data_IF_357856928252
#
_entry.id   IF_357856928252
#
_cell.length_a   1.000
_cell.length_b   1.000
_cell.length_c   1.000
_cell.angle_alpha   90.00
_cell.angle_beta   90.00
_cell.angle_gamma   90.00
#
_symmetry.space_group_name_H-M   'P 1'
#
loop_
_entity.id
_entity.type
_entity.pdbx_description
1 polymer ?
#
# COMPACT_ATOMS: atom_id res chain seq x y z
N UNK A 1 -0.53 -16.92 13.91
CA UNK A 1 -0.86 -15.48 13.69
C UNK A 1 -2.09 -15.46 13.21
N UNK A 2 -3.35 -14.53 13.29
CA UNK A 2 -3.92 -14.03 12.08
C UNK A 2 -3.86 -12.54 12.95
N UNK A 3 -4.48 -11.32 10.98
CA UNK A 3 -4.72 -10.38 11.42
C UNK A 3 -5.10 -9.18 10.63
N UNK A 4 -6.28 -8.93 11.23
CA UNK A 4 -7.08 -7.89 10.42
C UNK A 4 -6.28 -7.15 8.99
N UNK A 5 -7.13 -7.20 8.00
CA UNK A 5 -6.33 -5.99 6.97
C UNK A 5 -7.87 -5.40 6.14
N UNK A 6 -7.14 -4.35 6.42
CA UNK A 6 -7.73 -3.07 6.25
C UNK A 6 -6.75 -2.11 5.26
N UNK A 7 -7.12 -1.64 3.99
CA UNK A 7 -6.62 -0.54 3.46
C UNK A 7 -7.59 0.58 2.31
N UNK A 8 -7.02 1.35 1.77
CA UNK A 8 -8.00 2.48 0.69
C UNK A 8 -9.21 2.88 1.84
N UNK A 9 -9.15 3.39 2.47
CA UNK A 9 -10.05 3.84 3.49
C UNK A 9 -10.78 5.29 3.06
N UNK A 10 -10.21 5.80 2.64
CA UNK A 10 -10.44 7.33 2.32
C UNK A 10 -11.66 7.76 2.80
N UNK A 11 -10.83 8.34 4.91
CA UNK A 11 -11.79 8.62 5.51
C UNK A 11 -11.91 10.27 5.43
N UNK A 12 -11.03 10.66 4.02
CA UNK A 12 -11.74 12.34 3.67
C UNK A 12 -12.71 12.64 2.85
N UNK A 13 -13.07 11.19 2.15
CA UNK A 13 -14.35 11.71 1.56
C UNK A 13 -15.84 10.81 1.98
N UNK A 14 -15.59 9.53 3.36
CA UNK A 14 -16.18 9.09 4.06
C UNK A 14 -15.82 9.38 5.64
N UNK A 15 -16.24 10.55 6.00
CA UNK A 15 -15.51 10.40 7.52
C UNK A 15 -16.54 9.72 8.74
N UNK A 16 -17.61 9.21 8.05
CA UNK A 16 -18.24 8.71 9.27
C UNK A 16 -18.28 7.41 9.31
N UNK A 17 -17.22 6.72 8.59
CA UNK A 17 -17.64 5.34 8.06
C UNK A 17 -16.62 4.78 9.70
N UNK A 18 -17.19 3.07 10.23
CA UNK A 18 -16.81 3.20 11.64
C UNK A 18 -16.23 1.36 11.10
N UNK A 19 -14.80 1.34 12.48
CA UNK A 19 -14.42 -0.23 12.08
C UNK A 19 -14.26 -0.39 13.53
N UNK A 20 -14.35 -1.75 13.36
CA UNK A 20 -14.39 -2.45 14.89
C UNK A 20 -13.07 -3.77 14.64
N UNK A 21 -12.05 -3.62 15.39
CA UNK A 21 -11.77 -4.76 15.50
C UNK A 21 -12.43 -6.18 15.04
N UNK A 22 -11.82 -6.99 14.07
CA UNK A 22 -12.37 -8.42 14.05
C UNK A 22 -11.92 -9.37 15.08
N UNK A 23 -13.10 -10.11 15.44
CA UNK A 23 -12.77 -11.25 16.95
C UNK A 23 -11.51 -12.25 15.86
N UNK A 24 -10.58 -12.12 17.29
CA UNK A 24 -9.48 -13.39 16.89
C UNK A 24 -8.64 -12.45 15.88
N UNK A 25 -8.46 -11.67 15.40
CA UNK A 25 -7.20 -11.24 15.47
C UNK A 25 -6.08 -10.18 15.89
N UNK A 26 -4.94 -11.05 16.19
CA UNK A 26 -3.84 -10.91 16.75
C UNK A 26 -3.04 -9.37 16.42
N UNK A 27 -3.44 -9.03 15.37
CA UNK A 27 -2.93 -7.45 15.12
C UNK A 27 -3.61 -6.95 14.08
N UNK A 28 -3.55 -5.35 13.73
CA UNK A 28 -4.07 -5.12 12.27
C UNK A 28 -3.22 -4.58 11.25
N UNK A 29 -3.22 -4.60 10.04
CA UNK A 29 -2.52 -4.14 9.08
C UNK A 29 -3.32 -3.20 8.53
N UNK A 30 -2.61 -1.95 8.28
CA UNK A 30 -3.73 -0.64 7.84
C UNK A 30 -2.38 -0.87 6.33
N UNK A 31 -2.44 -1.16 5.83
CA UNK A 31 -2.08 -0.93 3.79
C UNK A 31 -2.31 0.33 2.89
N UNK A 32 -2.19 1.49 3.83
CA UNK A 32 -2.46 2.74 3.14
C UNK A 32 -3.91 3.10 2.83
N UNK A 33 -3.92 4.20 2.17
CA UNK A 33 -4.80 5.16 2.24
C UNK A 33 -5.77 4.68 3.37
N UNK A 34 -5.57 5.87 4.26
CA UNK A 34 -6.34 6.16 5.36
C UNK A 34 -7.15 6.67 5.05
N UNK A 35 -6.44 8.08 5.15
CA UNK A 35 -6.94 9.70 4.92
C UNK A 35 -5.67 10.33 4.40
N UNK A 36 -6.86 11.63 3.83
CA UNK A 36 -5.71 12.41 2.68
C UNK A 36 -6.24 13.86 3.59
N UNK A 37 -5.43 15.07 2.89
CA UNK A 37 -5.88 16.30 3.41
C UNK A 37 -5.73 17.08 2.13
N UNK A 38 -5.75 15.97 1.04
CA UNK A 38 -6.81 16.63 -0.10
C UNK A 38 -7.20 17.85 -0.45
N UNK A 39 -7.18 18.85 -1.02
CA UNK A 39 -9.06 19.94 -1.63
C UNK A 39 -9.41 19.03 -1.40
N UNK A 40 -10.97 19.83 -0.51
CA UNK A 40 -12.47 18.80 -0.66
C UNK A 40 -12.09 17.91 0.61
N UNK A 41 -11.05 17.65 1.41
CA UNK A 41 -11.19 16.60 2.20
C UNK A 41 -12.22 16.73 3.61
N UNK A 42 -13.10 15.86 4.04
CA UNK A 42 -13.75 16.23 4.99
C UNK A 42 -13.50 15.56 6.71
N UNK A 43 -12.29 15.49 6.38
CA UNK A 43 -11.29 14.71 7.74
C UNK A 43 -11.39 15.77 8.54
N UNK A 44 -12.08 15.54 10.13
CA UNK A 44 -12.42 16.90 11.36
C UNK A 44 -10.80 16.64 11.61
N UNK A 45 -9.85 15.40 11.79
CA UNK A 45 -8.76 15.74 12.58
C UNK A 45 -7.32 15.87 12.04
N UNK A 46 -6.14 15.78 12.52
CA UNK A 46 -4.78 16.48 11.92
C UNK A 46 -4.08 14.81 12.28
N UNK A 47 -4.60 13.87 12.29
CA UNK A 47 -3.76 13.10 12.13
C UNK A 47 -4.11 11.71 11.27
N UNK A 48 -4.23 11.72 9.88
CA UNK A 48 -4.46 11.46 8.83
C UNK A 48 -5.63 10.38 9.00
N UNK A 49 -6.59 10.29 10.06
CA UNK A 49 -7.47 9.51 10.39
C UNK A 49 -7.27 8.29 11.32
N UNK A 50 -5.68 8.02 11.19
CA UNK A 50 -4.79 6.83 12.22
C UNK A 50 -5.62 6.79 13.63
N UNK A 51 -5.97 8.52 14.14
CA UNK A 51 -6.30 7.72 15.61
C UNK A 51 -7.42 6.85 15.63
N UNK A 52 -8.13 6.68 15.15
CA UNK A 52 -9.33 5.36 14.76
C UNK A 52 -8.75 4.21 15.63
N UNK A 53 -7.56 4.06 15.02
CA UNK A 53 -7.03 2.50 15.23
C UNK A 53 -5.68 2.57 16.01
N UNK A 54 -5.39 3.94 17.03
CA UNK A 54 -4.46 4.13 17.71
C UNK A 54 -4.96 3.11 18.89
N UNK A 55 -4.46 2.14 19.28
CA UNK A 55 -3.88 1.31 20.39
C UNK A 55 -4.23 2.27 21.71
N UNK A 56 -3.05 3.44 21.48
CA UNK A 56 -3.37 4.32 22.99
C UNK A 56 -4.97 4.88 23.31
N UNK A 57 -5.73 5.22 22.06
CA UNK A 57 -7.28 5.51 21.98
C UNK A 57 -7.99 3.80 22.36
N UNK A 58 -7.67 2.96 22.52
CA UNK A 58 -7.79 1.97 23.21
C UNK A 58 -8.49 0.55 21.91
N UNK A 59 -7.78 0.49 20.29
CA UNK A 59 -7.47 -0.19 19.91
C UNK A 59 -7.13 -1.74 19.94
N UNK A 60 -7.56 -2.67 20.67
CA UNK A 60 -7.56 -3.80 21.61
C UNK A 60 -5.89 -4.72 21.31
N UNK A 61 -5.75 -4.20 19.65
CA UNK A 61 -4.10 -5.03 19.29
C UNK A 61 -3.44 -4.30 18.91
N UNK A 62 -2.01 -4.53 18.60
CA UNK A 62 -0.81 -3.99 17.69
C UNK A 62 -1.33 -3.46 16.50
N UNK A 63 -0.94 -2.38 16.14
CA UNK A 63 -1.31 -1.88 14.51
C UNK A 63 -0.09 -1.69 14.21
N UNK A 64 0.48 -2.51 12.87
CA UNK A 64 1.24 -1.71 11.38
C UNK A 64 0.99 -0.81 11.05
N UNK A 65 1.28 0.12 10.16
CA UNK A 65 0.94 0.99 9.20
C UNK A 65 2.27 1.11 8.20
N UNK A 66 1.94 1.01 7.29
CA UNK A 66 2.63 1.14 5.81
C UNK A 66 1.73 2.52 4.93
N UNK A 67 2.42 3.54 5.07
CA UNK A 67 1.27 4.78 4.13
C UNK A 67 1.19 4.42 2.46
N UNK A 68 -0.06 5.20 2.19
CA UNK A 68 -0.40 5.15 0.93
C UNK A 68 0.15 6.41 0.36
N UNK A 69 -0.31 6.56 -1.23
CA UNK A 69 -0.25 8.01 -1.78
C UNK A 69 -1.47 8.89 -1.39
N UNK A 70 -2.00 8.56 -1.07
CA UNK A 70 -3.57 9.53 -0.82
C UNK A 70 -3.03 10.53 0.59
N UNK A 71 -1.86 10.24 1.67
CA UNK A 71 -1.13 10.40 2.50
C UNK A 71 -0.86 12.05 2.24
N UNK A 72 -0.17 11.64 1.03
CA UNK A 72 0.90 13.03 0.77
C UNK A 72 0.02 14.10 -0.49
N UNK A 73 -1.27 13.88 -0.38
CA UNK A 73 -2.32 14.65 -1.18
C UNK A 73 -2.46 16.38 -0.36
N UNK A 74 -1.80 16.79 -1.22
CA UNK A 74 -2.41 18.52 -0.52
C UNK A 74 -1.31 18.69 0.04
N UNK A 75 -0.04 18.29 0.14
CA UNK A 75 1.26 18.26 1.32
C UNK A 75 2.29 18.43 0.23
N UNK A 76 3.57 18.44 1.16
CA UNK A 76 4.65 18.23 0.86
C UNK A 76 5.29 16.99 0.94
N UNK A 77 5.83 16.26 0.26
CA UNK A 77 6.12 14.81 1.13
C UNK A 77 7.10 14.87 1.74
N UNK A 78 7.74 15.35 1.82
CA UNK A 78 9.21 15.29 2.89
C UNK A 78 8.77 15.79 3.79
N UNK A 79 7.75 16.50 4.54
CA UNK A 79 6.87 17.16 5.65
C UNK A 79 5.68 16.27 5.87
N UNK A 80 5.12 15.73 4.85
CA UNK A 80 3.98 14.27 5.27
C UNK A 80 4.58 13.24 5.64
N UNK A 81 5.56 12.58 5.20
CA UNK A 81 6.63 11.70 5.44
C UNK A 81 6.95 11.87 7.10
N UNK A 82 7.33 13.34 7.18
CA UNK A 82 7.57 12.72 8.88
C UNK A 82 6.68 13.21 9.50
N UNK A 83 5.79 13.82 9.25
CA UNK A 83 4.39 13.83 10.13
C UNK A 83 3.58 12.64 10.51
N UNK A 84 3.79 11.93 9.25
CA UNK A 84 3.10 10.85 9.31
C UNK A 84 3.72 9.79 10.73
N UNK A 85 5.10 9.41 10.54
CA UNK A 85 5.65 8.33 11.30
C UNK A 85 5.93 9.34 12.76
N UNK A 86 5.59 10.84 13.14
CA UNK A 86 5.77 11.64 14.62
C UNK A 86 4.36 11.24 14.85
N UNK A 87 2.81 11.32 13.49
CA UNK A 87 1.53 10.91 14.36
C UNK A 87 1.66 9.25 14.72
N UNK A 88 2.61 8.31 13.76
CA UNK A 88 2.38 6.58 14.22
C UNK A 88 3.24 6.66 15.68
N UNK A 89 4.03 7.16 16.08
CA UNK A 89 4.78 7.53 17.41
C UNK A 89 4.02 7.78 18.86
N UNK A 90 3.03 8.65 18.14
CA UNK A 90 2.36 9.38 19.01
C UNK A 90 1.22 8.53 19.54
N UNK A 91 0.58 8.07 18.60
CA UNK A 91 -0.74 7.17 18.59
C UNK A 91 -0.57 5.44 19.20
N UNK A 92 1.08 5.20 19.10
CA UNK A 92 1.53 4.10 19.63
C UNK A 92 0.98 3.03 18.20
N UNK A 93 1.19 3.36 16.90
CA UNK A 93 0.72 2.60 15.81
C UNK A 93 2.24 2.70 15.25
N UNK A 94 2.53 1.21 14.46
CA UNK A 94 3.98 1.09 14.49
C UNK A 94 4.13 1.41 12.62
N UNK A 95 4.53 2.23 12.35
CA UNK A 95 5.27 2.52 11.39
C UNK A 95 6.20 1.15 10.63
N UNK A 96 5.83 1.15 9.31
CA UNK A 96 6.21 0.11 8.76
C UNK A 96 6.80 0.72 6.98
N UNK A 97 7.41 2.03 6.90
CA UNK A 97 7.62 2.23 5.64
C UNK A 97 9.35 2.18 5.39
N UNK A 98 9.90 1.22 4.70
CA UNK A 98 11.29 0.70 4.65
C UNK A 98 11.73 0.27 5.77
N UNK A 99 11.04 -0.67 6.45
CA UNK A 99 11.39 -0.64 7.88
C UNK A 99 10.68 -2.50 7.74
N UNK A 100 11.10 -3.21 8.33
CA UNK A 100 11.49 -4.74 8.92
C UNK A 100 11.12 -4.95 10.46
N UNK A 101 10.44 -5.92 11.12
CA UNK A 101 10.09 -6.30 12.36
C UNK A 101 9.95 -7.68 12.53
N UNK A 102 10.12 -8.21 13.52
CA UNK A 102 9.21 -9.45 13.68
C UNK A 102 8.20 -9.07 15.36
N UNK A 103 7.79 -10.21 15.06
CA UNK A 103 6.44 -10.15 15.84
C UNK A 103 5.70 -11.33 16.25
N UNK A 104 6.04 -12.30 16.80
CA UNK A 104 5.64 -13.76 17.64
C UNK A 104 6.24 -14.58 16.55
N UNK A 105 7.09 -14.25 16.42
CA UNK A 105 7.77 -15.55 15.06
C UNK A 105 7.49 -14.78 13.72
N UNK A 106 6.91 -14.16 13.37
CA UNK A 106 6.44 -13.50 12.18
C UNK A 106 7.54 -12.28 11.91
N UNK A 107 8.02 -12.48 10.37
CA UNK A 107 9.09 -11.32 10.15
C UNK A 107 7.65 -10.41 8.81
N UNK A 108 7.61 -9.46 9.59
CA UNK A 108 7.08 -8.39 8.61
C UNK A 108 8.03 -7.30 7.73
N UNK A 109 7.54 -7.20 6.52
CA UNK A 109 9.06 -6.48 5.80
C UNK A 109 7.68 -5.19 5.16
N UNK A 110 7.53 -3.89 5.13
CA UNK A 110 6.94 -2.82 4.66
C UNK A 110 7.97 -2.36 4.36
N UNK A 111 6.51 -1.29 3.05
CA UNK A 111 7.07 -0.45 1.58
C UNK A 111 6.15 0.14 1.11
N UNK A 112 5.50 1.51 1.44
CA UNK A 112 4.56 2.21 0.25
C UNK A 112 4.14 1.28 -1.24
N UNK A 113 6.25 0.89 -1.67
CA UNK A 113 6.31 0.60 -3.03
C UNK A 113 5.75 1.46 -3.83
N UNK A 114 6.06 2.73 -3.78
CA UNK A 114 5.39 3.19 -5.35
C UNK A 114 5.56 2.72 -6.76
N UNK A 115 5.01 3.41 -7.31
CA UNK A 115 5.12 2.42 -8.89
C UNK A 115 6.17 2.87 -9.70
N UNK A 116 7.10 2.31 -10.20
CA UNK A 116 8.09 2.35 -11.10
C UNK A 116 7.75 2.42 -12.67
N UNK A 117 6.46 2.70 -12.96
CA UNK A 117 5.69 2.59 -14.37
C UNK A 117 6.53 1.63 -15.36
N UNK A 118 7.31 0.66 -14.80
CA UNK A 118 7.97 -0.33 -15.92
C UNK A 118 7.20 -1.47 -16.08
N UNK A 119 5.53 -1.85 -15.09
CA UNK A 119 5.14 -2.99 -15.32
C UNK A 119 4.68 -3.41 -16.86
N UNK A 120 4.37 -2.45 -17.22
CA UNK A 120 3.82 -2.56 -18.84
C UNK A 120 5.34 -2.46 -19.96
N UNK A 121 6.20 -2.25 -19.42
CA UNK A 121 7.49 -1.74 -20.37
C UNK A 121 8.28 -2.97 -20.10
N UNK A 122 8.09 -3.46 -19.00
CA UNK A 122 9.02 -5.00 -18.99
C UNK A 122 9.11 -6.25 -19.50
N UNK A 123 7.74 -6.21 -20.22
CA UNK A 123 7.15 -7.08 -21.75
C UNK A 123 7.42 -6.51 -23.15
N UNK A 124 8.38 -5.34 -23.34
CA UNK A 124 8.29 -4.68 -24.41
C UNK A 124 9.45 -5.59 -24.88
N UNK A 125 9.45 -5.84 -26.82
CA UNK A 125 10.80 -6.62 -27.25
C UNK A 125 11.92 -5.78 -27.45
N UNK A 126 11.80 -4.39 -26.81
CA UNK A 126 13.06 -3.49 -26.87
C UNK A 126 12.50 -2.12 -26.51
N UNK A 127 14.26 -1.77 -25.83
CA UNK A 127 14.20 -0.75 -25.23
C UNK A 127 13.19 0.68 -25.76
N UNK A 128 13.17 0.81 -27.09
CA UNK A 128 12.69 1.82 -28.04
C UNK A 128 11.45 2.01 -27.62
N UNK A 129 10.60 0.35 -27.48
CA UNK A 129 9.57 0.30 -27.26
C UNK A 129 9.10 0.53 -25.41
N UNK A 130 9.80 -0.11 -25.18
CA UNK A 130 10.05 -0.56 -23.04
C UNK A 130 9.46 1.52 -22.95
N UNK A 131 10.47 2.75 -23.19
CA UNK A 131 10.37 3.66 -22.99
C UNK A 131 9.13 4.33 -23.46
N UNK A 132 8.96 4.26 -24.82
CA UNK A 132 7.20 4.58 -24.90
C UNK A 132 6.10 4.07 -24.49
N UNK A 133 6.23 2.69 -23.74
CA UNK A 133 5.36 2.28 -22.89
C UNK A 133 5.20 3.46 -21.34
N UNK A 134 6.52 3.51 -20.85
CA UNK A 134 6.92 4.42 -19.83
C UNK A 134 6.03 5.46 -19.91
N UNK A 135 6.53 6.70 -20.92
CA UNK A 135 6.03 7.96 -21.37
C UNK A 135 4.77 7.99 -21.61
N UNK A 136 3.70 7.11 -21.92
CA UNK A 136 2.30 6.72 -21.80
C UNK A 136 2.17 6.74 -20.63
N UNK A 137 2.41 5.45 -20.16
CA UNK A 137 2.12 5.43 -18.41
C UNK A 137 2.01 6.69 -18.06
N UNK A 138 3.42 7.70 -17.94
CA UNK A 138 3.54 8.72 -17.44
C UNK A 138 2.67 10.27 -17.51
N UNK A 139 2.18 9.72 -18.87
CA UNK A 139 1.11 10.81 -19.24
C UNK A 139 -0.46 10.23 -19.07
N UNK A 140 -0.60 9.14 -18.96
CA UNK A 140 -1.33 8.70 -17.87
C UNK A 140 -1.84 9.05 -16.58
N UNK A 141 -0.77 8.79 -15.95
CA UNK A 141 -0.66 9.56 -14.32
C UNK A 141 -1.21 10.43 -14.17
N UNK A 142 -0.03 11.19 -14.81
CA UNK A 142 0.19 12.93 -14.36
C UNK A 142 -0.97 13.53 -14.33
N UNK A 143 -2.09 13.55 -15.75
CA UNK A 143 -3.26 13.82 -15.87
C UNK A 143 -4.35 13.99 -14.59
N UNK A 144 -4.20 12.76 -13.46
CA UNK A 144 -4.25 12.42 -12.07
C UNK A 144 -3.60 13.22 -10.95
N UNK A 145 -2.80 13.10 -11.30
CA UNK A 145 -1.28 13.78 -10.39
C UNK A 145 -1.75 15.41 -9.76
N UNK A 146 -1.25 15.79 -11.45
CA UNK A 146 -1.79 17.49 -10.95
C UNK A 146 -3.09 17.85 -10.36
N UNK A 147 -4.00 16.64 -9.96
CA UNK A 147 -5.02 17.31 -9.52
C UNK A 147 -5.00 16.96 -7.52
N UNK A 148 -3.88 16.50 -7.65
CA UNK A 148 -3.70 15.98 -5.93
C UNK A 148 -3.10 17.14 -4.95
N UNK A 149 -2.19 17.95 -5.70
CA UNK A 149 -1.48 19.00 -4.99
C UNK A 149 -0.66 18.39 -4.35
N UNK A 150 0.24 17.69 -4.58
CA UNK A 150 1.32 16.88 -3.22
C UNK A 150 2.32 17.35 -4.31
N UNK A 151 3.20 18.36 -3.40
CA UNK A 151 4.66 18.44 -3.91
C UNK A 151 5.91 17.55 -3.20
N UNK A 152 6.79 18.17 -3.96
CA UNK A 152 8.24 17.54 -3.06
C UNK A 152 9.31 18.82 -3.58
N UNK A 153 9.88 19.20 -2.43
CA UNK A 153 10.84 20.40 -2.63
C UNK A 153 10.70 21.75 -3.44
N UNK A 154 9.06 21.76 -3.52
CA UNK A 154 8.43 22.84 -3.97
C UNK A 154 8.34 22.29 -5.62
N UNK A 155 8.35 21.68 -5.85
CA UNK A 155 7.84 20.60 -7.40
C UNK A 155 6.90 20.34 -7.10
N UNK A 156 5.71 19.88 -8.04
CA UNK A 156 4.45 19.21 -8.30
C UNK A 156 4.84 17.52 -8.08
N UNK A 157 4.58 17.01 -7.35
CA UNK A 157 4.92 15.56 -7.30
C UNK A 157 4.10 14.64 -7.86
N UNK A 158 4.97 14.91 -9.75
CA UNK A 158 4.28 13.56 -11.00
C UNK A 158 4.79 12.39 -10.69
N UNK A 159 4.62 11.71 -11.95
CA UNK A 159 4.85 10.53 -12.54
C UNK A 159 6.40 10.09 -12.53
N UNK A 160 7.53 10.94 -12.72
CA UNK A 160 8.78 10.74 -12.81
C UNK A 160 9.45 10.84 -11.06
N UNK A 161 8.83 11.47 -10.49
CA UNK A 161 9.42 11.52 -9.51
C UNK A 161 8.37 10.63 -8.29
N UNK A 162 7.21 9.88 -8.90
CA UNK A 162 6.66 8.76 -8.07
C UNK A 162 7.76 7.90 -8.42
N UNK A 163 8.00 7.90 -9.70
CA UNK A 163 9.35 6.81 -10.26
C UNK A 163 10.76 6.75 -9.22
N UNK A 164 10.79 7.91 -9.08
CA UNK A 164 12.08 7.73 -7.86
C UNK A 164 12.24 7.28 -6.73
N UNK A 165 11.13 7.41 -5.90
CA UNK A 165 10.53 6.37 -4.74
C UNK A 165 10.05 5.16 -4.95
N UNK A 166 9.55 5.00 -6.06
CA UNK A 166 9.32 3.54 -6.90
C UNK A 166 10.78 2.66 -6.56
N UNK A 167 11.56 3.21 -7.09
CA UNK A 167 12.68 2.53 -7.21
C UNK A 167 13.41 2.73 -5.94
N UNK A 168 13.89 3.41 -5.19
CA UNK A 168 14.07 3.66 -3.96
C UNK A 168 13.33 2.37 -3.16
N UNK A 169 11.74 2.49 -2.92
CA UNK A 169 11.19 1.21 -2.50
C UNK A 169 11.78 -0.04 -2.98
N UNK A 170 11.84 -0.20 -3.80
CA UNK A 170 12.38 -1.42 -4.92
C UNK A 170 14.05 -1.86 -3.99
N UNK A 171 14.98 -1.08 -4.08
CA UNK A 171 15.86 -1.10 -4.21
C UNK A 171 16.36 -1.50 -2.38
N UNK A 172 15.21 -1.00 -1.67
CA UNK A 172 15.27 -1.19 -0.24
C UNK A 172 14.76 -2.80 -0.06
N UNK A 173 13.37 -2.77 -0.47
CA UNK A 173 13.32 -4.19 -0.47
C UNK A 173 13.61 -5.37 -0.71
N UNK A 174 14.05 -5.46 -2.14
CA UNK A 174 15.02 -6.59 -2.64
C UNK A 174 16.06 -7.04 -1.45
N UNK A 175 16.83 -6.54 -0.83
CA UNK A 175 17.95 -7.31 -0.24
C UNK A 175 16.76 -7.44 1.29
N UNK A 176 15.89 -6.49 1.56
CA UNK A 176 14.92 -7.26 2.59
C UNK A 176 14.38 -8.36 3.25
N UNK A 177 13.87 -8.38 1.76
CA UNK A 177 13.54 -9.93 1.45
C UNK A 177 14.31 -11.00 1.44
N UNK A 178 15.21 -10.73 0.77
CA UNK A 178 16.81 -12.08 0.57
C UNK A 178 17.23 -11.82 1.80
N UNK A 179 16.66 -11.33 2.91
CA UNK A 179 17.51 -11.74 4.08
C UNK A 179 17.11 -13.00 4.81
N UNK A 180 17.99 -14.14 5.19
CA UNK A 180 17.40 -15.64 5.88
C UNK A 180 16.47 -14.63 7.09
N UNK A 181 15.51 -16.05 7.22
CA UNK A 181 14.77 -15.74 9.03
C UNK A 181 14.03 -17.83 8.96
N UNK A 182 14.15 -17.76 9.86
CA UNK A 182 13.49 -18.89 10.37
C UNK A 182 12.03 -19.46 10.63
N UNK A 183 11.51 -17.90 9.98
CA UNK A 183 10.02 -18.09 10.50
C UNK A 183 9.51 -17.46 9.00
N UNK A 184 7.85 -17.27 8.90
CA UNK A 184 7.00 -16.69 8.09
C UNK A 184 7.52 -15.19 8.00
N UNK A 185 7.32 -14.68 6.45
CA UNK A 185 7.87 -13.21 6.03
C UNK A 185 6.59 -13.44 5.30
N UNK A 186 5.95 -11.81 6.02
CA UNK A 186 4.81 -11.39 5.30
C UNK A 186 5.52 -9.61 4.75
N UNK A 187 5.03 -9.68 3.21
CA UNK A 187 5.38 -8.05 2.92
C UNK A 187 3.83 -7.49 2.67
N UNK A 188 4.03 -6.10 3.39
CA UNK A 188 2.98 -4.79 3.51
C UNK A 188 2.94 -4.09 2.25
N UNK A 189 2.55 -3.88 1.60
CA UNK A 189 2.83 -2.61 0.48
C UNK A 189 1.75 -1.89 0.15
N UNK A 190 1.61 -0.37 -0.36
CA UNK A 190 0.11 -0.18 -0.48
C UNK A 190 0.32 -0.28 -1.92
N UNK A 191 1.07 0.08 -3.14
CA UNK A 191 0.88 -0.81 -4.30
C UNK A 191 0.85 -2.16 -4.85
N UNK A 192 0.65 -2.55 -5.57
CA UNK A 192 0.61 -4.04 -6.00
C UNK A 192 2.08 -4.14 -6.48
N UNK A 193 2.26 -5.51 -5.68
CA UNK A 193 3.39 -5.98 -6.28
C UNK A 193 3.32 -6.63 -8.35
N UNK A 194 2.19 -6.93 -8.36
CA UNK A 194 2.36 -7.68 -9.56
C UNK A 194 0.94 -6.74 -10.78
N UNK A 195 1.30 -7.12 -11.88
CA UNK A 195 -0.20 -6.81 -12.73
C UNK A 195 -1.17 -7.76 -12.45
N UNK A 196 -1.00 -9.13 -11.98
CA UNK A 196 -2.35 -9.97 -11.54
C UNK A 196 -2.93 -9.30 -10.57
N UNK A 197 -2.71 -8.27 -10.00
CA UNK A 197 -3.80 -7.63 -8.93
C UNK A 197 -4.35 -6.24 -10.32
N UNK A 198 -4.04 -6.29 -10.93
CA UNK A 198 -4.97 -4.80 -12.12
C UNK A 198 -6.67 -5.43 -11.90
N UNK A 199 -7.26 -4.52 -11.94
CA UNK A 199 -8.70 -4.22 -11.71
C UNK A 199 -9.32 -5.15 -13.15
N UNK A 200 -9.81 -6.53 -13.38
CA UNK A 200 -10.34 -6.66 -15.12
C UNK A 200 -11.34 -6.10 -15.37
N UNK A 201 -12.12 -4.98 -14.77
CA UNK A 201 -12.81 -4.28 -15.29
C UNK A 201 -12.30 -3.06 -16.45
N UNK A 202 -11.49 -2.76 -16.09
CA UNK A 202 -10.70 -2.22 -16.63
C UNK A 202 -9.63 -2.35 -17.72
N UNK A 203 -9.41 -3.50 -17.90
CA UNK A 203 -8.18 -4.34 -18.56
C UNK A 203 -7.03 -3.67 -18.15
N UNK A 204 -5.46 -4.23 -18.67
CA UNK A 204 -4.49 -3.43 -18.85
C UNK A 204 -4.28 -2.45 -19.80
N UNK A 205 -3.97 -1.25 -19.16
CA UNK A 205 -4.24 0.64 -19.67
C UNK A 205 -2.44 1.15 -19.65
N UNK A 206 -2.31 2.09 -20.53
CA UNK A 206 -1.21 2.85 -19.91
C UNK A 206 -0.88 3.50 -18.07
N UNK A 207 -2.07 3.44 -17.94
CA UNK A 207 -2.51 3.86 -16.52
C UNK A 207 -2.25 2.34 -15.40
N UNK A 208 -3.02 1.49 -15.85
CA UNK A 208 -1.73 0.16 -14.69
C UNK A 208 -0.79 0.74 -14.48
N UNK A 209 0.24 0.74 -15.20
CA UNK A 209 1.49 0.54 -14.84
C UNK A 209 1.66 2.09 -13.72
N UNK A 210 0.78 2.90 -13.37
CA UNK A 210 0.61 3.48 -12.04
C UNK A 210 0.27 2.85 -10.90
N UNK A 211 -0.26 1.84 -11.30
CA UNK A 211 -1.17 1.44 -9.97
C UNK A 211 -0.56 -0.60 -9.40
N UNK A 212 0.38 -1.14 -10.62
CA UNK A 212 0.90 -1.70 -10.44
C UNK A 212 2.46 -1.73 -10.86
N UNK A 213 3.64 -2.69 -9.93
CA UNK A 213 4.82 -2.89 -10.35
C UNK A 213 4.70 -4.66 -11.36
N UNK A 214 5.69 -4.49 -11.65
CA UNK A 214 6.04 -5.97 -12.14
C UNK A 214 7.00 -6.85 -11.47
N UNK A 215 7.10 -7.27 -9.63
CA UNK A 215 7.92 -8.07 -9.34
C UNK A 215 7.30 -9.47 -8.79
N UNK A 216 6.99 -9.82 -10.12
CA UNK A 216 6.54 -11.42 -9.41
C UNK A 216 7.65 -12.11 -9.58
N UNK A 217 9.00 -11.74 -9.80
CA UNK A 217 10.19 -12.67 -9.53
C UNK A 217 10.19 -12.67 -7.66
N UNK A 218 9.88 -11.15 -7.20
CA UNK A 218 10.33 -11.07 -5.57
C UNK A 218 9.03 -11.23 -4.78
N UNK A 219 8.10 -11.55 -5.19
CA UNK A 219 7.17 -11.89 -4.76
C UNK A 219 6.93 -13.55 -3.52
N UNK A 220 7.74 -14.67 -4.62
CA UNK A 220 8.27 -15.74 -3.79
C UNK A 220 8.70 -15.52 -2.66
N UNK A 221 9.67 -14.59 -2.40
CA UNK A 221 10.58 -14.18 -1.45
C UNK A 221 10.28 -14.40 0.27
N UNK A 222 8.65 -13.89 0.02
CA UNK A 222 7.40 -13.64 1.18
C UNK A 222 6.69 -15.09 1.50
N UNK A 223 5.86 -15.10 2.13
CA UNK A 223 5.25 -16.71 2.42
C UNK A 223 3.84 -15.51 2.23
N UNK A 224 3.38 -14.42 2.46
CA UNK A 224 2.34 -13.61 2.19
C UNK A 224 2.89 -12.51 2.26
N UNK A 225 2.11 -11.60 0.92
CA UNK A 225 1.81 -10.44 0.74
C UNK A 225 0.71 -9.62 0.55
N UNK A 226 0.37 -8.70 0.95
CA UNK A 226 -1.02 -7.72 1.45
C UNK A 226 -0.39 -6.34 0.92
N UNK A 227 -1.37 -5.77 0.38
CA UNK A 227 -1.47 -4.63 -0.54
C UNK A 227 -2.89 -3.69 -0.84
N UNK A 228 -3.10 -2.46 -1.94
CA UNK A 228 -4.29 -1.96 -1.32
C UNK A 228 -4.33 -1.18 -2.87
N UNK A 229 -4.71 -0.02 -2.67
CA UNK A 229 -4.68 0.84 -4.07
C UNK A 229 -5.44 0.86 -5.19
N UNK A 230 -5.52 -0.24 -5.56
CA UNK A 230 -6.98 -0.42 -6.97
C UNK A 230 -7.79 -0.77 -6.58
N UNK A 231 -8.51 -0.35 -5.07
CA UNK A 231 -9.85 -0.65 -4.69
C UNK A 231 -10.65 -2.23 -5.68
N UNK A 232 -9.76 -2.86 -5.79
CA UNK A 232 -10.12 -4.28 -5.91
C UNK A 232 -9.81 -5.32 -4.75
N UNK A 233 -10.77 -5.90 -4.81
CA UNK A 233 -10.10 -7.41 -3.74
C UNK A 233 -9.22 -8.38 -4.07
N UNK A 234 -7.93 -9.01 -4.00
CA UNK A 234 -7.52 -9.75 -4.30
C UNK A 234 -7.36 -10.72 -3.70
N UNK A 235 -6.99 -11.70 -4.17
CA UNK A 235 -6.57 -13.56 -3.32
C UNK A 235 -6.10 -13.78 -4.18
N UNK A 236 -4.90 -14.41 -4.87
CA UNK A 236 -4.31 -15.32 -6.11
C UNK A 236 -2.69 -15.85 -4.92
N UNK A 237 -2.22 -16.56 -5.57
CA UNK A 237 -1.01 -16.93 -5.67
C UNK A 237 0.00 -16.78 -6.43
N UNK A 238 1.39 -16.52 -5.97
CA UNK A 238 2.84 -16.57 -7.16
C UNK A 238 3.45 -17.35 -6.51
N UNK A 239 4.18 -18.34 -7.27
CA UNK A 239 4.97 -19.83 -6.76
C UNK A 239 3.96 -19.70 -5.59
N UNK A 240 4.90 -19.67 -4.23
CA UNK A 240 3.77 -20.34 -2.73
C UNK A 240 3.48 -18.98 -2.25
N UNK A 241 3.47 -17.73 -2.73
CA UNK A 241 2.90 -16.81 -2.05
C UNK A 241 1.79 -16.11 -2.39
N UNK A 242 0.94 -16.80 -1.43
CA UNK A 242 -0.51 -15.69 -1.50
C UNK A 242 -0.63 -14.10 -1.40
N UNK A 243 -1.34 -13.75 -2.19
CA UNK A 243 -1.18 -12.13 -2.46
C UNK A 243 -2.75 -12.06 -1.94
N UNK A 244 -2.68 -11.11 -1.11
CA UNK A 244 -4.29 -10.32 -0.66
C UNK A 244 -4.51 -9.03 -0.96
N UNK A 245 -5.38 -8.46 -1.32
CA UNK A 245 -5.91 -6.84 -0.76
C UNK A 245 -7.58 -7.03 -0.60
N UNK A 246 -7.75 -6.06 0.75
CA UNK A 246 -8.86 -5.75 0.88
C UNK A 246 -9.42 -4.21 1.06
N UNK A 247 -9.12 -4.03 -0.16
CA UNK A 247 -9.72 -2.26 -0.01
C UNK A 247 -11.00 -2.05 -0.14
N UNK A 248 -11.46 -0.69 1.06
CA UNK A 248 -12.81 -0.53 1.30
C UNK A 248 -12.87 0.34 -0.36
N UNK A 249 -12.25 1.37 -0.45
CA UNK A 249 -12.32 2.42 -1.85
C UNK A 249 -13.63 3.53 -1.72
N UNK A 250 -13.92 4.00 -2.80
CA UNK A 250 -14.84 5.27 -2.84
C UNK A 250 -16.34 4.60 -2.96
N UNK A 251 -17.00 5.21 -1.71
CA UNK A 251 -18.53 4.42 -1.92
C UNK A 251 -19.52 5.06 -2.83
N UNK A 252 -18.93 6.63 -2.94
CA UNK A 252 -19.47 6.99 -4.66
C UNK A 252 -19.23 6.18 -6.43
N UNK A 253 -18.41 4.89 -5.84
CA UNK A 253 -18.04 4.46 -7.29
C UNK A 253 -18.48 2.70 -7.04
N UNK A 254 -19.29 2.58 -5.68
CA UNK A 254 -19.68 1.65 -5.09
C UNK A 254 -18.24 0.46 -5.07
N UNK A 255 -17.75 0.76 -4.65
CA UNK A 255 -15.85 -0.23 -4.72
C UNK A 255 -16.16 -0.85 -3.40
N UNK A 256 -17.04 -0.44 -2.03
CA UNK A 256 -16.99 -0.90 -0.90
C UNK A 256 -17.93 -2.10 -0.34
N UNK A 257 -18.43 -2.35 -2.03
CA UNK A 257 -19.49 -3.41 -2.47
C UNK A 257 -19.07 -4.69 -1.50
N UNK A 258 -17.69 -5.30 -2.12
CA UNK A 258 -17.00 -6.19 -2.00
C UNK A 258 -15.93 -6.06 -0.49
N UNK A 259 -16.01 -5.04 0.21
CA UNK A 259 -15.12 -4.94 1.58
C UNK A 259 -15.57 -6.10 2.25
N UNK A 260 -14.36 -6.70 3.21
CA UNK A 260 -15.19 -7.48 4.42
C UNK A 260 -14.12 -6.60 5.29
N UNK A 261 -14.80 -5.67 6.56
CA UNK A 261 -14.84 -5.26 7.64
C UNK A 261 -13.73 -5.64 8.48
N UNK A 262 -13.87 -7.64 8.77
CA UNK A 262 -13.10 -8.09 9.59
C UNK A 262 -12.67 -9.59 8.94
N UNK A 263 -12.10 -9.01 7.48
CA UNK A 263 -11.21 -10.02 6.95
C UNK A 263 -10.10 -10.39 7.59
N UNK A 264 -9.92 -11.74 7.99
CA UNK A 264 -8.80 -12.25 8.66
C UNK A 264 -7.65 -12.72 7.75
N UNK A 265 -6.71 -12.31 8.07
CA UNK A 265 -5.45 -12.95 6.73
C UNK A 265 -4.64 -13.86 7.96
N UNK A 266 -5.02 -15.39 7.48
CA UNK A 266 -4.08 -15.96 8.45
C UNK A 266 -2.27 -15.98 7.93
N UNK A 267 -1.52 -16.45 8.31
CA UNK A 267 -0.07 -16.10 8.43
C UNK A 267 0.39 -17.42 8.29
N UNK A 268 0.82 -17.92 6.72
CA UNK A 268 1.04 -19.49 6.84
C UNK A 268 2.06 -19.81 7.73
N UNK A 269 1.70 -20.99 8.33
CA UNK A 269 2.85 -21.87 9.19
C UNK A 269 3.90 -22.32 8.11
N UNK A 270 5.21 -21.92 8.23
CA UNK A 270 6.38 -22.78 8.01
C UNK A 270 7.01 -23.47 8.25
N UNK A 271 6.32 -25.11 7.86
CA UNK A 271 6.49 -26.75 7.95
C UNK A 271 8.44 -26.29 7.80
N UNK A 272 9.48 -26.34 8.45
CA UNK A 272 10.70 -26.04 8.86
C UNK A 272 11.56 -26.40 7.08
N UNK A 273 12.26 -25.47 6.80
CA UNK A 273 12.94 -25.20 5.74
C UNK A 273 14.26 -26.14 5.94
#
# INVERSE_FOLDING_TARGET
MKFQLLSDLHLETQPEQQFSPAPGADLLVLAGDVGSYQPGSKLPDSDFGLGRFSPRHGWPVPVLFVPGNHEYDGLDWDEAHARLRETCDRLGITWLERETLVIDGVRFVGTTLWADFDALAVQAPDTTRALKQREKAFRAADFYLTKTAATRRGQPLLAEQWRELGLECEAWLKPALAQPFDGPTVAVTHFAPSLRSADPRYGLTPGTAGFCNSLDELVPLADLWVHGHLHCPNDYVIGSTRVVANPLGYARKGEQDVFLPHLLVEVPRVSGR
#
